data_IF_844857253258
#
_entry.id   IF_844857253258
#
_cell.length_a   1.000
_cell.length_b   1.000
_cell.length_c   1.000
_cell.angle_alpha   90.00
_cell.angle_beta   90.00
_cell.angle_gamma   90.00
#
_symmetry.space_group_name_H-M   'P 1'
#
loop_
_entity.id
_entity.type
_entity.pdbx_description
1 polymer ?
#
# COMPACT_ATOMS: atom_id res chain seq x y z
N UNK A 1 15.78 -7.28 11.85
CA UNK A 1 14.49 -6.56 11.91
C UNK A 1 13.52 -5.76 10.44
N UNK A 2 13.74 -6.50 9.54
CA UNK A 2 13.12 -5.81 8.51
C UNK A 2 11.89 -7.35 7.76
N UNK A 3 11.37 -7.93 8.65
CA UNK A 3 10.35 -9.03 7.42
C UNK A 3 9.69 -8.23 6.72
N UNK A 4 9.70 -9.09 5.45
CA UNK A 4 9.23 -7.77 4.20
C UNK A 4 7.73 -8.27 4.32
N UNK A 5 7.20 -7.15 3.91
CA UNK A 5 5.22 -7.15 4.05
C UNK A 5 5.39 -8.36 2.87
N UNK A 6 6.40 -8.42 1.63
CA UNK A 6 6.28 -9.87 0.74
C UNK A 6 6.11 -11.14 1.52
N UNK A 7 6.64 -11.58 3.10
CA UNK A 7 6.78 -12.34 4.00
C UNK A 7 5.83 -12.48 4.84
N UNK A 8 4.58 -11.27 4.90
CA UNK A 8 3.41 -11.48 5.27
C UNK A 8 2.61 -12.38 4.10
N UNK A 9 2.75 -11.98 2.83
CA UNK A 9 1.63 -12.37 2.04
C UNK A 9 1.96 -13.69 2.08
N UNK A 10 3.60 -14.32 1.38
CA UNK A 10 3.79 -15.33 1.15
C UNK A 10 3.25 -16.65 2.25
N UNK A 11 3.50 -16.01 3.59
CA UNK A 11 2.83 -16.71 4.66
C UNK A 11 1.20 -16.82 4.63
N UNK A 12 0.49 -15.87 4.10
CA UNK A 12 -0.80 -16.02 4.48
C UNK A 12 -0.91 -16.34 2.93
N UNK A 13 -0.36 -17.82 2.08
CA UNK A 13 -1.01 -18.96 1.04
C UNK A 13 -0.96 -17.67 0.06
N UNK A 14 -0.43 -16.37 -0.51
CA UNK A 14 -0.99 -15.84 -1.75
C UNK A 14 0.66 -16.06 -2.84
N UNK A 15 0.83 -16.34 -3.42
CA UNK A 15 0.91 -16.37 -4.95
C UNK A 15 1.77 -15.19 -5.50
N UNK A 16 2.72 -14.45 -5.45
CA UNK A 16 3.38 -13.34 -5.93
C UNK A 16 4.23 -14.05 -7.72
N UNK A 17 3.13 -13.30 -8.65
CA UNK A 17 3.17 -13.65 -10.04
C UNK A 17 4.04 -12.67 -10.38
N UNK A 18 3.85 -11.51 -10.37
CA UNK A 18 4.96 -10.71 -10.57
C UNK A 18 5.20 -9.69 -10.02
N UNK A 19 6.57 -9.23 -9.84
CA UNK A 19 7.33 -8.19 -8.92
C UNK A 19 7.03 -7.07 -10.24
N UNK A 20 7.48 -5.79 -9.77
CA UNK A 20 7.72 -4.66 -11.08
C UNK A 20 8.26 -3.15 -10.12
N UNK A 21 9.00 -2.66 -9.85
CA UNK A 21 9.49 -1.94 -8.92
C UNK A 21 8.83 -0.39 -10.25
N UNK A 22 8.35 0.37 -9.75
CA UNK A 22 7.95 1.80 -10.60
C UNK A 22 7.91 3.00 -10.01
N UNK A 23 8.50 3.93 -10.78
CA UNK A 23 8.18 5.62 -10.24
C UNK A 23 7.38 6.06 -11.14
N UNK A 24 6.25 6.31 -10.20
CA UNK A 24 5.10 7.42 -10.75
C UNK A 24 5.80 8.96 -11.17
N UNK A 25 5.47 9.17 -12.21
CA UNK A 25 5.61 10.69 -12.65
C UNK A 25 4.70 11.02 -11.58
N UNK A 26 4.05 12.77 -11.96
CA UNK A 26 2.96 13.68 -11.36
C UNK A 26 1.92 13.30 -12.19
N UNK A 27 2.19 13.62 -13.61
CA UNK A 27 1.23 12.78 -14.62
C UNK A 27 0.14 11.46 -14.26
N UNK A 28 1.13 10.39 -14.29
CA UNK A 28 0.63 9.03 -13.92
C UNK A 28 0.05 9.20 -12.88
N UNK A 29 0.68 9.90 -11.87
CA UNK A 29 -0.38 9.43 -10.48
C UNK A 29 -1.31 9.98 -10.89
N UNK A 30 -1.67 10.96 -11.06
CA UNK A 30 -2.67 12.27 -11.19
C UNK A 30 -3.62 11.06 -12.15
N UNK A 31 -3.25 10.72 -12.98
CA UNK A 31 -4.40 9.94 -14.01
C UNK A 31 -4.79 8.25 -13.22
N UNK A 32 -3.63 7.69 -12.40
CA UNK A 32 -4.69 6.30 -12.00
C UNK A 32 -4.94 7.10 -10.81
N UNK A 33 -5.18 8.21 -9.66
CA UNK A 33 -6.27 8.43 -8.56
C UNK A 33 -7.20 9.34 -9.64
N UNK A 34 -7.50 9.69 -10.32
CA UNK A 34 -8.13 10.80 -11.52
C UNK A 34 -9.48 10.13 -10.90
N UNK A 35 -10.46 9.35 -10.17
CA UNK A 35 -11.45 9.12 -9.57
C UNK A 35 -11.46 9.88 -8.14
N UNK A 36 -10.19 10.37 -7.54
CA UNK A 36 -9.67 10.91 -6.11
C UNK A 36 -10.09 12.51 -6.37
N UNK A 37 -9.48 12.96 -7.17
CA UNK A 37 -9.72 14.17 -8.13
C UNK A 37 -10.18 15.48 -7.04
N UNK A 38 -11.19 15.19 -6.43
CA UNK A 38 -12.39 16.16 -6.09
C UNK A 38 -12.21 15.93 -4.15
N UNK A 39 -11.44 15.05 -4.30
CA UNK A 39 -11.63 14.75 -2.68
C UNK A 39 -9.99 15.82 -1.89
N UNK A 40 -10.37 15.86 -0.86
CA UNK A 40 -9.37 16.94 0.00
C UNK A 40 -7.87 16.45 0.31
N UNK A 41 -7.96 15.05 -0.14
CA UNK A 41 -6.81 14.33 0.28
C UNK A 41 -5.68 13.71 -0.63
N UNK A 42 -6.21 14.51 -1.78
CA UNK A 42 -5.88 14.13 -3.77
C UNK A 42 -4.62 14.75 -3.69
N UNK A 43 -4.10 16.27 -3.35
CA UNK A 43 -2.94 16.61 -3.33
C UNK A 43 -1.67 15.60 -2.88
N UNK A 44 -1.86 15.53 -1.52
CA UNK A 44 -1.11 14.99 -0.82
C UNK A 44 -0.77 13.30 -1.16
N UNK A 45 -1.84 12.64 -1.98
CA UNK A 45 -1.51 10.99 -2.12
C UNK A 45 -1.12 11.29 -3.71
N UNK A 46 -1.27 12.37 -4.43
CA UNK A 46 -0.34 11.73 -5.65
C UNK A 46 1.23 12.40 -5.51
N UNK A 47 1.09 13.45 -4.34
CA UNK A 47 2.54 14.06 -3.82
C UNK A 47 3.38 12.82 -3.20
N UNK A 48 2.62 12.05 -2.28
CA UNK A 48 3.42 10.60 -1.68
C UNK A 48 3.81 9.78 -2.58
N UNK A 49 2.40 9.57 -3.71
CA UNK A 49 3.30 8.48 -4.70
C UNK A 49 4.32 8.68 -5.90
N UNK A 50 4.38 9.81 -5.95
CA UNK A 50 5.62 10.23 -6.82
C UNK A 50 6.93 10.44 -5.83
N UNK A 51 6.57 10.64 -5.02
CA UNK A 51 8.01 10.43 -3.91
C UNK A 51 9.05 9.52 -3.69
N UNK A 52 8.73 8.41 -4.15
CA UNK A 52 9.95 7.42 -4.57
C UNK A 52 9.45 6.50 -5.17
N UNK A 53 10.15 5.36 -5.44
CA UNK A 53 9.63 3.75 -5.69
C UNK A 53 8.33 3.13 -5.33
N UNK A 54 7.33 2.45 -5.84
CA UNK A 54 6.73 1.83 -5.52
C UNK A 54 6.94 0.27 -5.95
N UNK A 55 6.50 -0.39 -5.10
CA UNK A 55 6.90 -2.18 -5.92
C UNK A 55 5.47 -2.66 -6.23
N UNK A 56 5.28 -2.90 -7.69
CA UNK A 56 3.45 -3.19 -8.25
C UNK A 56 3.77 -4.90 -7.83
N UNK A 57 2.95 -5.50 -7.30
CA UNK A 57 2.79 -7.38 -7.51
C UNK A 57 1.58 -7.60 -7.91
N UNK A 58 2.05 -8.88 -8.93
CA UNK A 58 0.37 -9.36 -8.94
C UNK A 58 0.38 -10.68 -8.23
N UNK A 59 -0.74 -10.90 -7.10
CA UNK A 59 -0.96 -11.92 -6.69
C UNK A 59 -1.75 -12.47 -7.06
N UNK A 60 -1.63 -13.78 -6.60
CA UNK A 60 -2.85 -15.21 -7.22
C UNK A 60 -2.97 -15.80 -5.59
N UNK A 61 -4.33 -15.88 -5.51
CA UNK A 61 -4.99 -16.94 -4.51
C UNK A 61 -6.17 -17.36 -4.78
N UNK A 62 -6.83 -18.57 -4.29
CA UNK A 62 -8.80 -18.76 -4.07
C UNK A 62 -9.53 -17.67 -3.88
N UNK A 63 -9.20 -16.40 -3.50
CA UNK A 63 -10.48 -15.54 -3.03
C UNK A 63 -9.46 -14.47 -2.95
N UNK A 64 -8.57 -14.00 -3.99
CA UNK A 64 -7.54 -12.93 -3.70
C UNK A 64 -8.14 -11.69 -3.51
N UNK A 65 -9.10 -11.19 -3.60
CA UNK A 65 -9.55 -9.41 -3.41
C UNK A 65 -9.99 -9.75 -2.34
N UNK A 66 -10.69 -10.47 -1.73
CA UNK A 66 -11.38 -10.44 0.02
C UNK A 66 -10.74 -11.20 0.89
N UNK A 67 -9.44 -11.98 0.66
CA UNK A 67 -8.55 -12.33 1.64
C UNK A 67 -7.33 -11.25 1.69
N UNK A 68 -7.16 -10.97 0.43
CA UNK A 68 -5.95 -9.10 0.33
C UNK A 68 -6.74 -7.87 1.39
N UNK A 69 -7.99 -7.84 1.08
CA UNK A 69 -8.73 -6.73 2.17
C UNK A 69 -8.74 -6.69 3.29
N UNK A 70 -9.07 -8.14 3.70
CA UNK A 70 -8.79 -8.66 4.68
C UNK A 70 -7.54 -8.33 5.61
N UNK A 71 -6.20 -8.93 5.25
CA UNK A 71 -4.73 -9.18 5.31
C UNK A 71 -4.51 -7.58 5.49
N UNK A 72 -5.03 -6.67 4.51
CA UNK A 72 -4.49 -5.42 4.91
C UNK A 72 -5.16 -4.90 5.60
N UNK A 73 -6.37 -4.65 6.16
CA UNK A 73 -7.11 -4.18 7.28
C UNK A 73 -7.76 -2.89 6.86
N UNK A 74 -8.54 -2.40 8.09
CA UNK A 74 -8.88 -0.94 8.33
C UNK A 74 -8.03 0.15 7.44
N UNK A 75 -8.33 1.08 6.44
CA UNK A 75 -8.07 2.32 5.56
C UNK A 75 -7.63 3.44 6.82
N UNK A 76 -8.13 3.75 7.49
CA UNK A 76 -7.87 3.84 8.98
C UNK A 76 -6.72 3.60 9.73
N UNK A 77 -5.48 4.25 10.00
CA UNK A 77 -4.22 3.09 10.44
C UNK A 77 -4.43 3.65 12.04
N UNK A 78 -5.36 4.67 12.59
CA UNK A 78 -5.56 4.73 14.00
C UNK A 78 -6.44 3.67 14.46
N UNK A 79 -7.18 3.41 13.69
CA UNK A 79 -8.52 2.27 13.81
C UNK A 79 -7.84 0.78 13.49
N UNK A 80 -7.03 0.32 12.21
CA UNK A 80 -6.25 -0.84 12.25
C UNK A 80 -5.10 -1.06 13.69
N UNK A 81 -4.64 0.16 14.09
CA UNK A 81 -4.24 -0.57 15.18
C UNK A 81 -4.60 -0.37 16.23
N UNK A 82 -5.81 -0.50 16.43
CA UNK A 82 -6.72 -0.12 17.74
C UNK A 82 -7.20 -1.82 17.51
N UNK A 83 -8.00 -2.22 16.51
CA UNK A 83 -8.87 -3.31 16.27
C UNK A 83 -8.32 -4.30 15.94
N UNK A 84 -7.33 -4.26 14.88
CA UNK A 84 -6.65 -5.56 13.85
C UNK A 84 -5.02 -5.18 13.91
N UNK A 85 -4.26 -5.04 15.56
CA UNK A 85 -2.57 -4.57 14.87
C UNK A 85 -1.60 -5.68 14.14
N UNK A 86 -2.55 -6.89 13.94
CA UNK A 86 -1.68 -7.65 12.69
C UNK A 86 -1.77 -7.63 11.90
N UNK A 87 -2.69 -6.93 11.43
CA UNK A 87 -2.61 -6.52 9.72
C UNK A 87 -1.85 -5.83 9.20
N UNK A 88 -1.82 -5.60 8.06
CA UNK A 88 -0.23 -5.06 7.03
C UNK A 88 0.12 -3.14 7.61
N UNK A 89 -1.75 -2.67 7.72
CA UNK A 89 -2.12 -0.97 8.05
C UNK A 89 -1.53 -1.23 9.61
N UNK A 90 -2.49 -2.15 10.61
CA UNK A 90 -1.88 -2.03 12.21
C UNK A 90 -0.66 -2.05 12.11
N UNK A 91 0.35 -2.89 11.67
CA UNK A 91 1.47 -3.25 11.78
C UNK A 91 2.39 -2.03 11.16
N UNK A 92 2.43 -1.59 9.69
CA UNK A 92 3.39 -0.88 9.15
C UNK A 92 2.50 0.34 8.84
N UNK A 93 1.54 0.97 8.84
CA UNK A 93 0.57 2.04 8.65
C UNK A 93 1.53 3.17 9.22
N UNK A 94 1.30 4.57 9.18
CA UNK A 94 1.51 5.65 9.22
C UNK A 94 1.22 7.01 9.00
N UNK A 95 -0.20 7.11 8.79
CA UNK A 95 -1.21 7.88 8.70
C UNK A 95 -2.44 7.15 7.48
N UNK A 96 -3.35 7.81 7.50
CA UNK A 96 -4.39 7.41 6.07
C UNK A 96 -3.86 7.88 5.14
N UNK A 97 -2.93 8.57 4.51
CA UNK A 97 -2.38 8.92 2.90
C UNK A 97 -1.48 7.51 3.34
N UNK A 98 -0.59 6.86 4.00
CA UNK A 98 0.37 6.49 4.40
C UNK A 98 0.61 5.29 4.91
N UNK A 99 -0.42 4.29 4.44
CA UNK A 99 -0.99 3.58 4.95
C UNK A 99 -0.41 1.84 4.31
N UNK A 100 0.90 2.05 3.96
CA UNK A 100 1.90 0.75 3.36
C UNK A 100 1.13 -0.15 2.53
N UNK A 101 0.08 -0.40 2.28
CA UNK A 101 -0.50 -0.94 0.75
C UNK A 101 -1.91 -0.27 0.50
N UNK A 102 -2.01 -0.47 -0.84
CA UNK A 102 -3.16 -0.38 -1.64
C UNK A 102 -3.23 -1.64 -2.25
N UNK A 103 -4.59 -1.80 -2.77
CA UNK A 103 -5.54 -2.83 -3.34
C UNK A 103 -6.72 -2.74 -4.19
N UNK A 104 -7.03 -2.71 -5.27
CA UNK A 104 -7.54 -2.70 -6.58
C UNK A 104 -9.27 -3.38 -5.92
N UNK A 105 -10.31 -2.94 -6.37
CA UNK A 105 -11.39 -3.03 -6.29
C UNK A 105 -12.07 -4.47 -6.75
N UNK A 106 -11.28 -4.36 -7.86
CA UNK A 106 -12.42 -5.81 -9.10
C UNK A 106 -10.95 -6.43 -9.56
N UNK A 107 -9.51 -6.46 -9.33
CA UNK A 107 -8.96 -7.14 -9.93
C UNK A 107 -7.70 -7.12 -9.49
N UNK A 108 -7.00 -7.84 -8.85
CA UNK A 108 -5.56 -8.90 -9.26
C UNK A 108 -3.79 -7.64 -9.02
N UNK A 109 -4.37 -6.50 -8.93
CA UNK A 109 -3.30 -5.78 -8.49
C UNK A 109 -2.74 -4.89 -7.28
N UNK A 110 -1.71 -5.05 -7.02
CA UNK A 110 -1.68 -4.68 -6.02
C UNK A 110 -0.36 -3.62 -5.68
N UNK A 111 -0.73 -3.00 -5.24
CA UNK A 111 0.71 -1.49 -5.03
C UNK A 111 1.21 -1.65 -3.29
N UNK A 112 2.37 -1.96 -3.06
CA UNK A 112 3.08 -1.88 -2.15
C UNK A 112 3.90 -0.61 -2.32
N UNK A 113 4.11 0.35 -1.30
CA UNK A 113 4.96 1.39 -0.96
C UNK A 113 5.85 0.59 -0.19
N UNK A 114 7.11 0.73 -0.53
CA UNK A 114 8.82 0.47 -0.01
C UNK A 114 9.17 1.80 1.24
N UNK A 115 8.85 1.73 1.87
CA UNK A 115 8.83 2.67 3.52
C UNK A 115 10.30 2.89 3.96
N UNK A 116 10.96 1.57 3.17
CA UNK A 116 12.46 1.75 3.86
C UNK A 116 13.25 2.98 3.53
N UNK A 117 12.92 3.75 2.33
CA UNK A 117 13.43 5.10 2.13
C UNK A 117 12.46 6.53 2.63
N UNK A 118 11.79 6.23 3.48
CA UNK A 118 11.03 7.56 4.30
C UNK A 118 11.98 7.26 5.43
N UNK A 119 13.15 7.41 5.57
CA UNK A 119 14.02 8.01 6.65
C UNK A 119 13.46 9.63 6.50
N UNK A 120 12.74 9.92 7.60
CA UNK A 120 12.45 11.03 7.77
C UNK A 120 13.27 11.71 8.51
N UNK A 121 14.33 12.19 8.16
CA UNK A 121 15.00 13.26 8.37
C UNK A 121 14.48 14.37 8.96
N UNK A 122 14.62 13.95 10.66
CA UNK A 122 14.42 14.79 11.68
C UNK A 122 15.75 15.28 11.63
N UNK A 123 15.86 16.79 10.74
CA UNK A 123 17.22 17.55 11.19
C UNK A 123 16.40 18.27 12.36
N UNK A 124 17.05 18.72 13.51
CA UNK A 124 16.61 19.66 13.88
C UNK A 124 17.73 20.35 13.27
#
# INVERSE_FOLDING_TARGET
MFQNIRDVILANRFYVVRTTSIKFSQESARTFYQEHKNKFFYHRLVSFMTSGSVDVHILARKDAVAAWRVLMGPTKVYQAQFSDPNTIRGSYGISDTRNATHGSGDSTCILFYNLSKIKMKFSK
#
